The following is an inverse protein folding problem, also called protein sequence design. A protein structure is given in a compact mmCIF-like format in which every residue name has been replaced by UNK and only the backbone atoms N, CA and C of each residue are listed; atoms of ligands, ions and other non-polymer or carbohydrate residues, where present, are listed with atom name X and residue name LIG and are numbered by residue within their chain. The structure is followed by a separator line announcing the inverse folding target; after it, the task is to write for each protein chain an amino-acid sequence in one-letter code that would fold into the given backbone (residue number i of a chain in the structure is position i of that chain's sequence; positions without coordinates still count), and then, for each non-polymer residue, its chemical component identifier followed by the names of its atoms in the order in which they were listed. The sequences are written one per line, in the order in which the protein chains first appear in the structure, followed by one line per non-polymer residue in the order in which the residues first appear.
data_IF_128800470144
#
_entry.id   IF_128800470144
#
_cell.length_a   1.000
_cell.length_b   1.000
_cell.length_c   1.000
_cell.angle_alpha   90.00
_cell.angle_beta   90.00
_cell.angle_gamma   90.00
#
_symmetry.space_group_name_H-M   'P 1'
#
loop_
_entity.id
_entity.type
_entity.pdbx_description
1 polymer ?
#
# COMPACT_ATOMS: atom_id res chain seq x y z
N UNK A 1 -5.92 6.36 -13.95
CA UNK A 1 -5.98 6.89 -12.86
C UNK A 1 -5.17 5.58 -11.25
N UNK A 2 -4.34 6.37 -10.47
CA UNK A 2 -3.40 5.14 -9.62
C UNK A 2 -3.85 5.31 -8.55
N UNK A 3 -4.01 4.88 -7.95
CA UNK A 3 -3.83 3.62 -6.78
C UNK A 3 -3.00 3.93 -5.61
N UNK A 4 -3.02 4.74 -4.45
CA UNK A 4 -2.11 4.65 -3.09
C UNK A 4 -2.63 3.20 -2.27
N UNK A 5 -1.16 2.76 -1.78
CA UNK A 5 -1.40 1.43 -1.23
C UNK A 5 -2.59 1.59 -0.22
N UNK A 6 -2.78 2.78 0.41
CA UNK A 6 -3.75 3.19 1.26
C UNK A 6 -5.43 2.90 1.08
N UNK A 7 -5.64 3.59 -0.51
CA UNK A 7 -6.43 3.77 -0.82
C UNK A 7 -7.05 2.31 -1.36
N UNK A 8 -6.26 1.44 -1.47
CA UNK A 8 -6.67 0.07 -1.97
C UNK A 8 -7.03 -0.67 -1.00
N UNK A 9 -6.21 -0.38 0.39
CA UNK A 9 -6.47 -0.84 2.06
C UNK A 9 -7.94 -0.42 2.36
N UNK A 10 -8.19 0.52 1.94
CA UNK A 10 -9.46 1.17 3.02
C UNK A 10 -10.49 0.90 1.94
N UNK A 11 -10.63 0.73 0.66
CA UNK A 11 -11.69 0.38 -0.39
C UNK A 11 -11.98 -1.23 0.05
N UNK A 12 -11.08 -1.98 0.42
CA UNK A 12 -11.83 -2.95 1.11
C UNK A 12 -11.93 -3.24 2.20
N UNK A 13 -12.01 -2.23 3.05
CA UNK A 13 -12.68 -2.34 4.24
C UNK A 13 -11.44 -2.69 5.22
N UNK A 14 -9.76 -2.44 5.30
CA UNK A 14 -9.18 -3.41 6.01
C UNK A 14 -8.41 -2.30 6.77
N UNK A 15 -8.18 -3.07 8.10
CA UNK A 15 -7.41 -1.78 8.87
C UNK A 15 -5.76 -2.34 8.38
N UNK A 16 -4.70 -1.64 9.03
CA UNK A 16 -3.49 -1.54 8.69
C UNK A 16 -3.25 -2.90 9.50
N UNK A 17 -3.78 -3.17 10.32
CA UNK A 17 -3.07 -4.34 10.94
C UNK A 17 -3.70 -5.80 10.34
N UNK A 18 -4.68 -5.61 10.15
CA UNK A 18 -5.41 -6.96 8.85
C UNK A 18 -4.73 -7.16 7.80
N UNK A 19 -4.27 -6.43 6.85
CA UNK A 19 -3.54 -6.25 5.93
C UNK A 19 -2.35 -7.21 5.90
N UNK A 20 -1.59 -6.49 7.14
CA UNK A 20 -0.64 -6.54 7.90
C UNK A 20 -0.53 -8.20 7.93
N UNK A 21 -1.25 -8.88 8.98
CA UNK A 21 -1.42 -10.40 8.92
C UNK A 21 -1.49 -11.00 7.46
N UNK A 22 -2.34 -10.44 6.50
CA UNK A 22 -2.65 -11.27 5.37
C UNK A 22 -0.78 -10.90 4.37
N UNK A 23 -0.77 -9.82 4.54
CA UNK A 23 0.82 -9.71 4.23
C UNK A 23 1.72 -10.48 4.85
N UNK A 24 1.72 -11.12 5.82
CA UNK A 24 2.76 -11.46 6.86
C UNK A 24 3.97 -10.20 7.24
N UNK A 25 3.68 -8.82 7.40
CA UNK A 25 4.81 -8.40 7.55
C UNK A 25 3.99 -7.89 9.20
N UNK A 26 4.81 -6.54 9.21
CA UNK A 26 3.98 -5.58 10.95
C UNK A 26 3.38 -4.89 10.10
N UNK A 27 2.30 -4.07 11.48
CA UNK A 27 1.52 -3.01 10.88
C UNK A 27 2.27 -1.76 10.65
N UNK A 28 3.49 -1.69 11.29
CA UNK A 28 4.12 -0.77 11.24
C UNK A 28 4.39 -0.64 9.65
N UNK A 29 5.39 -1.32 9.20
CA UNK A 29 5.38 -1.69 8.14
C UNK A 29 4.37 -1.08 7.02
N UNK A 30 3.20 -1.74 6.94
CA UNK A 30 1.95 -1.01 6.52
C UNK A 30 1.57 0.48 6.57
N UNK A 31 2.13 0.88 7.34
CA UNK A 31 1.78 2.04 7.96
C UNK A 31 2.78 3.17 7.17
N UNK A 32 3.99 2.45 7.34
CA UNK A 32 5.07 3.18 6.77
C UNK A 32 5.02 3.50 5.05
N UNK A 33 4.72 2.63 4.60
CA UNK A 33 4.67 2.65 3.63
C UNK A 33 3.47 3.25 2.42
N UNK A 34 1.97 3.16 3.38
CA UNK A 34 0.93 4.20 2.94
C UNK A 34 1.94 5.62 3.06
N UNK A 35 2.67 6.11 3.68
CA UNK A 35 3.20 7.13 3.68
C UNK A 35 3.96 7.21 2.61
N UNK A 36 5.29 6.78 2.57
CA UNK A 36 5.78 6.30 1.72
C UNK A 36 6.44 5.16 0.76
N UNK A 37 5.57 4.85 -0.24
CA UNK A 37 5.96 3.65 -0.98
C UNK A 37 6.85 3.63 -1.38
N UNK A 38 8.28 4.81 -1.44
CA UNK A 38 9.40 4.73 -2.66
C UNK A 38 10.17 3.64 -2.50
N UNK A 39 10.27 3.21 -1.50
CA UNK A 39 11.31 1.89 -1.47
C UNK A 39 10.43 0.68 -0.91
N UNK A 40 9.48 0.47 -1.59
CA UNK A 40 8.49 -0.59 -1.23
C UNK A 40 9.25 -1.52 -2.12
N UNK A 41 9.66 -3.19 -1.43
CA UNK A 41 10.48 -4.21 -1.95
C UNK A 41 9.53 -4.82 -3.25
N UNK A 42 9.79 -5.52 -4.18
CA UNK A 42 9.44 -6.30 -5.13
C UNK A 42 8.51 -7.23 -4.16
N UNK A 43 9.07 -8.36 -3.73
CA UNK A 43 7.46 -9.60 -3.19
C UNK A 43 6.86 -8.40 -2.24
N UNK A 44 6.61 -7.57 -1.72
CA UNK A 44 5.56 -6.83 -1.16
C UNK A 44 4.60 -5.98 -2.25
N UNK A 45 5.34 -5.37 -3.20
CA UNK A 45 4.37 -4.85 -3.97
C UNK A 45 3.83 -5.86 -4.78
N UNK A 46 4.38 -7.01 -4.98
CA UNK A 46 3.52 -8.47 -5.82
C UNK A 46 2.69 -8.74 -4.99
N UNK A 47 2.51 -8.73 -3.85
CA UNK A 47 1.49 -9.04 -2.63
C UNK A 47 0.13 -8.13 -2.88
N UNK A 48 0.33 -6.97 -3.29
CA UNK A 48 -0.31 -5.61 -3.48
C UNK A 48 -1.12 -5.75 -4.56
N UNK A 49 -0.47 -6.63 -6.02
CA UNK A 49 -0.94 -6.51 -7.57
C UNK A 49 -1.92 -7.80 -7.46
N UNK A 50 -1.35 -8.77 -6.67
CA UNK A 50 -2.01 -10.47 -6.73
C UNK A 50 -3.55 -9.68 -5.69
N UNK A 51 -3.44 -9.74 -4.73
CA UNK A 51 -4.45 -9.10 -3.44
C UNK A 51 -5.43 -8.59 -3.94
N UNK A 52 -4.90 -7.13 -4.61
CA UNK A 52 -5.76 -6.62 -5.18
C UNK A 52 -6.48 -6.16 -6.57
N UNK A 53 -5.51 -7.24 -7.34
CA UNK A 53 -6.18 -7.55 -8.71
C UNK A 53 -5.75 -6.35 -9.32
N UNK A 54 -4.83 -5.44 -9.10
CA UNK A 54 -4.18 -4.48 -10.08
C UNK A 54 -2.56 -4.94 -10.61
N UNK A 55 -2.42 -4.04 -11.85
CA UNK A 55 -1.34 -4.12 -12.56
C UNK A 55 -0.11 -3.25 -11.50
N UNK A 56 1.34 -3.40 -12.17
CA UNK A 56 2.14 -2.43 -11.88
C UNK A 56 2.20 -0.88 -12.12
N UNK A 57 1.41 -0.77 -13.06
CA UNK A 57 0.49 1.05 -13.71
C UNK A 57 -0.12 1.36 -12.83
N UNK A 58 -0.90 0.72 -12.51
CA UNK A 58 -2.01 0.90 -11.34
C UNK A 58 -1.85 1.52 -10.08
N UNK A 59 -0.56 1.07 -9.74
CA UNK A 59 -0.09 1.85 -8.37
C UNK A 59 0.81 3.16 -8.48
N UNK A 60 0.45 3.79 -7.72
CA UNK A 60 0.87 5.09 -7.40
C UNK A 60 2.06 4.58 -6.71
N UNK A 61 3.48 4.64 -6.61
CA UNK A 61 4.68 4.51 -5.45
C UNK A 61 5.24 6.01 -5.44
N UNK A 62 5.21 6.40 -4.14
CA UNK A 62 5.89 7.69 -4.10
C UNK A 62 5.56 8.32 -2.48
N UNK A 63 5.89 9.26 -2.28
CA UNK A 63 5.31 10.33 -0.60
C UNK A 63 4.11 10.18 -0.98
N UNK A 64 3.48 10.22 0.17
CA UNK A 64 2.26 10.82 0.24
C UNK A 64 2.63 12.25 0.46
N UNK A 65 2.27 13.33 -0.27
CA UNK A 65 2.38 14.79 -0.20
C UNK A 65 1.68 15.36 0.97
N UNK A 66 1.92 15.72 2.23
CA UNK A 66 1.79 16.54 2.62
C UNK A 66 1.25 17.97 1.91
N UNK A 67 0.11 18.57 1.87
CA UNK A 67 -0.33 19.56 1.46
C UNK A 67 0.03 20.71 2.33
N UNK A 68 1.65 21.16 2.94
CA UNK A 68 1.53 22.22 4.16
C UNK A 68 1.01 23.57 3.46
N UNK A 69 -0.32 23.82 3.83
CA UNK A 69 -1.32 24.59 4.09
C UNK A 69 -0.57 25.41 4.80
#
# INVERSE_FOLDING_TARGET
MQWTLEAMRINKGLTQGELAKKFEVSSQTIARLEKDSSDIGYQLLKKYMDYFNVQFDDIFLGKKYENFV
#
